data_IF_572761448638
#
_entry.id   IF_572761448638
#
_cell.length_a   1.000
_cell.length_b   1.000
_cell.length_c   1.000
_cell.angle_alpha   90.00
_cell.angle_beta   90.00
_cell.angle_gamma   90.00
#
_symmetry.space_group_name_H-M   'P 1'
#
loop_
_entity.id
_entity.type
_entity.pdbx_description
1 polymer ?
#
# COMPACT_ATOMS: atom_id res chain seq x y z
N UNK A 1 -3.26 -15.17 -2.15
CA UNK A 1 -2.55 -16.41 -1.45
C UNK A 1 -2.58 -15.75 -0.01
N UNK A 2 -2.73 -16.40 1.04
CA UNK A 2 -2.64 -15.97 2.38
C UNK A 2 -1.70 -16.17 3.16
N UNK A 3 -1.30 -15.54 4.49
CA UNK A 3 -0.19 -15.89 4.93
C UNK A 3 0.00 -17.39 5.45
N UNK A 4 0.53 -18.11 6.14
CA UNK A 4 0.59 -19.33 6.07
C UNK A 4 -0.02 -19.29 8.15
N UNK A 5 -0.24 -20.43 8.56
CA UNK A 5 -0.68 -20.22 10.21
C UNK A 5 0.65 -19.51 11.02
N UNK A 6 2.11 -20.29 10.63
CA UNK A 6 2.81 -19.67 11.29
C UNK A 6 3.27 -18.19 11.21
N UNK A 7 3.01 -17.56 9.62
CA UNK A 7 3.59 -16.58 9.82
C UNK A 7 2.39 -15.46 10.57
N UNK A 8 1.56 -16.08 10.33
CA UNK A 8 -0.33 -15.00 10.62
C UNK A 8 -0.02 -15.11 12.32
N UNK A 9 0.56 -16.28 12.81
CA UNK A 9 0.88 -16.38 14.10
C UNK A 9 2.15 -15.36 14.98
N UNK A 10 2.86 -15.25 13.91
CA UNK A 10 4.41 -14.25 14.13
C UNK A 10 3.81 -12.93 14.66
N UNK A 11 3.06 -12.92 13.10
CA UNK A 11 2.70 -11.43 12.59
C UNK A 11 1.96 -11.11 13.89
N UNK A 12 0.63 -11.81 14.74
CA UNK A 12 -0.10 -11.26 15.54
C UNK A 12 0.77 -10.60 17.05
N UNK A 13 1.55 -12.10 17.25
CA UNK A 13 2.45 -11.50 18.19
C UNK A 13 3.14 -10.53 18.20
N UNK A 14 3.93 -9.96 16.90
CA UNK A 14 4.12 -8.73 16.62
C UNK A 14 3.54 -7.45 17.07
N UNK A 15 2.26 -7.69 16.22
CA UNK A 15 1.11 -6.61 16.35
C UNK A 15 0.41 -6.54 17.67
N UNK A 16 0.30 -7.36 18.81
CA UNK A 16 0.09 -7.40 20.30
C UNK A 16 1.20 -6.74 21.29
N UNK A 17 2.43 -6.77 20.48
CA UNK A 17 3.77 -5.73 21.25
C UNK A 17 3.65 -4.54 20.61
N UNK A 18 3.16 -3.99 19.58
CA UNK A 18 3.21 -2.82 19.21
C UNK A 18 1.92 -1.98 20.20
N UNK A 19 0.73 -2.47 19.93
CA UNK A 19 -0.34 -2.25 20.67
C UNK A 19 0.04 -1.77 22.09
N UNK A 20 0.80 -2.97 22.86
CA UNK A 20 1.06 -2.76 24.10
C UNK A 20 1.91 -1.55 24.73
N UNK A 21 3.09 -1.57 23.69
CA UNK A 21 3.76 -0.46 23.65
C UNK A 21 3.13 0.60 23.68
N UNK A 22 1.98 1.06 22.37
CA UNK A 22 1.15 2.01 22.12
C UNK A 22 0.57 2.29 23.62
N UNK A 23 -0.09 1.14 24.81
CA UNK A 23 -0.27 1.65 25.55
C UNK A 23 0.18 1.99 26.68
N UNK A 24 1.43 2.09 26.58
CA UNK A 24 2.48 2.49 28.08
C UNK A 24 2.36 3.89 27.37
N UNK A 25 2.87 4.35 26.23
CA UNK A 25 2.86 5.33 25.64
C UNK A 25 1.88 6.50 26.06
N UNK A 26 0.39 5.72 26.12
CA UNK A 26 -0.57 6.58 25.43
C UNK A 26 -0.49 7.91 26.68
N UNK A 27 0.08 8.55 27.24
CA UNK A 27 0.29 10.14 27.94
C UNK A 27 1.41 11.11 27.54
N UNK A 28 2.15 10.22 26.79
CA UNK A 28 3.00 10.62 25.46
C UNK A 28 2.55 10.68 24.23
N UNK A 29 2.22 12.42 23.68
CA UNK A 29 2.16 11.74 22.19
C UNK A 29 3.14 12.18 21.11
N UNK A 30 4.04 12.71 21.52
CA UNK A 30 5.39 12.60 20.97
C UNK A 30 5.75 11.67 21.01
N UNK A 31 5.93 10.35 21.60
CA UNK A 31 6.29 9.13 21.54
C UNK A 31 5.63 8.24 20.76
N UNK A 32 3.95 8.57 20.73
CA UNK A 32 3.33 7.82 20.14
C UNK A 32 3.21 8.16 18.79
N UNK A 33 3.43 9.56 17.84
CA UNK A 33 3.72 10.38 16.89
C UNK A 33 4.92 9.62 16.29
N UNK A 34 6.01 8.84 17.23
CA UNK A 34 7.26 8.57 16.39
C UNK A 34 6.84 7.31 16.61
N UNK A 35 6.54 6.51 17.23
CA UNK A 35 5.56 5.32 16.79
C UNK A 35 5.01 4.78 15.75
N UNK A 36 3.71 6.00 15.49
CA UNK A 36 3.12 5.77 14.00
C UNK A 36 4.21 6.16 12.88
N UNK A 37 5.13 7.21 12.85
CA UNK A 37 6.45 7.21 11.82
C UNK A 37 7.06 6.30 11.29
N UNK A 38 7.34 5.70 12.43
CA UNK A 38 8.12 3.93 12.10
C UNK A 38 7.18 3.30 11.33
N UNK A 39 5.68 3.30 11.90
CA UNK A 39 4.96 2.25 11.38
C UNK A 39 4.76 2.26 9.48
N UNK A 40 4.47 3.57 10.01
CA UNK A 40 4.26 4.22 8.16
C UNK A 40 6.02 4.07 7.25
N UNK A 41 6.70 4.10 7.92
CA UNK A 41 7.90 4.03 7.14
C UNK A 41 8.53 2.45 7.11
N UNK A 42 8.14 1.25 7.82
CA UNK A 42 7.54 0.03 7.33
C UNK A 42 6.73 -0.28 6.44
N UNK A 43 5.55 0.31 6.73
CA UNK A 43 4.77 0.47 5.87
C UNK A 43 4.80 0.81 4.39
N UNK A 44 5.75 1.84 4.26
CA UNK A 44 6.12 2.45 2.69
C UNK A 44 7.54 1.08 2.40
N UNK A 45 8.11 1.02 3.15
CA UNK A 45 9.57 0.09 2.68
C UNK A 45 8.66 -1.34 2.08
N UNK A 46 7.62 -1.61 2.62
CA UNK A 46 6.76 -3.31 2.10
C UNK A 46 6.32 -2.84 0.70
N UNK A 47 5.45 -1.98 0.56
CA UNK A 47 4.77 -1.42 -0.28
C UNK A 47 5.62 -1.16 -1.63
N UNK A 48 6.88 -0.02 -1.17
CA UNK A 48 7.68 0.39 -2.49
C UNK A 48 8.71 -0.90 -2.78
N UNK A 49 9.28 -1.76 -1.99
CA UNK A 49 10.25 -2.86 -2.45
C UNK A 49 9.54 -4.14 -2.44
N UNK A 50 8.80 -5.12 -1.51
CA UNK A 50 8.63 -6.07 -2.31
C UNK A 50 7.14 -5.85 -2.58
N UNK A 51 6.02 -5.70 -2.43
CA UNK A 51 4.58 -5.46 -2.92
C UNK A 51 5.03 -4.82 -4.11
N UNK A 52 5.27 -3.62 -4.52
CA UNK A 52 5.63 -3.55 -6.15
C UNK A 52 6.86 -4.43 -7.28
N UNK A 53 7.57 -5.14 -5.95
CA UNK A 53 8.21 -6.34 -6.76
C UNK A 53 7.79 -7.28 -7.28
N UNK A 54 6.99 -7.46 -6.59
CA UNK A 54 5.63 -8.73 -7.23
C UNK A 54 4.73 -8.57 -7.97
N UNK A 55 4.60 -7.38 -8.31
CA UNK A 55 3.33 -7.16 -9.47
C UNK A 55 3.93 -7.68 -10.63
N UNK A 56 2.89 -7.99 -11.51
CA UNK A 56 3.44 -8.64 -12.99
C UNK A 56 3.76 -7.54 -13.50
N UNK A 57 4.66 -7.46 -14.89
CA UNK A 57 4.77 -6.57 -15.56
C UNK A 57 3.94 -6.77 -17.14
N UNK A 58 3.47 -7.58 -16.85
CA UNK A 58 1.97 -8.01 -17.85
C UNK A 58 0.63 -6.91 -17.66
N UNK A 59 0.39 -6.18 -18.53
CA UNK A 59 -0.78 -5.06 -18.13
C UNK A 59 -2.06 -6.39 -17.76
N UNK A 60 -2.47 -7.01 -18.38
CA UNK A 60 -3.36 -8.11 -18.37
C UNK A 60 -3.51 -8.82 -17.12
N UNK A 61 -2.06 -9.72 -16.36
CA UNK A 61 -1.92 -10.24 -15.19
C UNK A 61 -2.31 -8.97 -13.97
N UNK A 62 -1.53 -8.07 -14.05
CA UNK A 62 -1.37 -7.06 -13.33
C UNK A 62 -2.91 -6.62 -13.42
N UNK A 63 -3.86 -6.50 -14.06
CA UNK A 63 -5.22 -6.17 -14.04
C UNK A 63 -6.39 -7.14 -13.32
N UNK A 64 -5.51 -8.39 -13.22
CA UNK A 64 -6.13 -9.86 -12.75
C UNK A 64 -5.86 -9.51 -11.20
N UNK A 65 -4.59 -9.01 -11.16
CA UNK A 65 -4.30 -9.02 -9.75
C UNK A 65 -5.11 -7.85 -9.10
N UNK A 66 -5.14 -6.57 -9.79
CA UNK A 66 -5.69 -5.57 -8.85
C UNK A 66 -7.18 -5.54 -8.60
N UNK A 67 -8.12 -6.20 -9.86
CA UNK A 67 -9.28 -6.57 -9.69
C UNK A 67 -9.68 -7.43 -8.28
N UNK A 68 -9.09 -8.30 -8.50
CA UNK A 68 -8.73 -9.63 -6.94
C UNK A 68 -8.99 -9.05 -5.51
N UNK A 69 -7.91 -7.89 -6.08
CA UNK A 69 -7.63 -7.25 -4.77
C UNK A 69 -8.58 -6.32 -3.92
N UNK A 70 -9.40 -5.60 -5.15
CA UNK A 70 -10.76 -4.68 -4.89
C UNK A 70 -11.73 -5.54 -4.34
N UNK A 71 -12.26 -6.69 -5.13
CA UNK A 71 -12.85 -7.88 -4.41
C UNK A 71 -12.68 -8.31 -2.91
N UNK A 72 -11.60 -8.53 -2.44
CA UNK A 72 -11.80 -8.88 -1.40
C UNK A 72 -11.36 -8.33 -0.03
N UNK A 73 -11.32 -6.64 0.08
CA UNK A 73 -11.82 -5.58 1.01
C UNK A 73 -10.55 -4.68 0.70
N UNK A 74 -10.09 -4.26 -0.60
CA UNK A 74 -9.00 -2.88 -0.08
C UNK A 74 -8.30 -2.95 -0.35
N UNK A 75 -7.37 -1.98 -0.82
CA UNK A 75 -6.13 -1.41 -0.36
C UNK A 75 -5.57 -1.47 1.10
N UNK A 76 -3.88 -2.13 0.78
CA UNK A 76 -3.70 -1.31 2.96
C UNK A 76 -4.14 -0.25 3.42
N UNK A 77 -4.26 -0.21 4.02
CA UNK A 77 -5.14 0.99 4.55
C UNK A 77 -3.54 1.85 5.52
N UNK A 78 -2.89 2.47 4.69
CA UNK A 78 -2.46 3.86 4.56
C UNK A 78 -3.38 4.99 4.57
N UNK A 79 -2.85 6.26 5.48
CA UNK A 79 -3.06 7.47 5.75
C UNK A 79 -2.67 8.29 4.46
N UNK A 80 -3.94 8.35 3.65
CA UNK A 80 -3.85 8.56 2.02
C UNK A 80 -2.63 9.73 1.11
N UNK A 81 -2.01 8.90 0.38
CA UNK A 81 -2.13 9.59 -1.02
C UNK A 81 -2.95 9.46 -1.91
N UNK A 82 -3.96 9.98 -2.31
CA UNK A 82 -5.06 10.09 -2.98
C UNK A 82 -5.20 9.04 -3.89
N UNK A 83 -6.23 8.17 -4.51
CA UNK A 83 -6.31 7.53 -5.27
C UNK A 83 -6.55 8.61 -6.88
N UNK A 84 -6.59 9.89 -6.65
CA UNK A 84 -6.55 10.34 -7.92
C UNK A 84 -5.62 11.04 -8.27
N UNK A 85 -3.95 10.87 -7.62
CA UNK A 85 -3.07 11.41 -7.86
C UNK A 85 -2.11 9.97 -8.59
N UNK A 86 -2.30 8.82 -8.24
CA UNK A 86 -2.35 7.59 -9.10
C UNK A 86 -3.32 7.55 -10.65
N UNK A 87 -4.49 8.18 -10.66
CA UNK A 87 -5.48 8.38 -12.13
C UNK A 87 -4.83 9.35 -12.96
N UNK A 88 -4.21 10.45 -12.18
CA UNK A 88 -3.93 11.68 -12.95
C UNK A 88 -2.49 11.35 -13.55
N UNK A 89 -1.49 9.96 -13.23
CA UNK A 89 -0.46 9.54 -13.71
C UNK A 89 -0.48 8.50 -14.66
N UNK A 90 -1.60 8.38 -14.89
CA UNK A 90 -2.41 6.73 -15.41
C UNK A 90 -2.53 7.94 -17.19
N UNK A 91 -3.04 9.05 -16.70
CA UNK A 91 -3.46 10.11 -17.71
C UNK A 91 -2.53 10.40 -18.44
N UNK A 92 -1.71 10.91 -17.98
CA UNK A 92 -0.60 11.00 -18.45
C UNK A 92 0.34 10.63 -19.67
N UNK A 93 0.39 9.51 -19.35
CA UNK A 93 0.65 8.11 -20.32
C UNK A 93 0.07 7.82 -21.60
N UNK A 94 -1.32 8.79 -21.98
CA UNK A 94 -1.52 9.10 -23.02
C UNK A 94 -0.64 9.45 -24.07
N UNK A 95 -0.21 9.29 -25.09
CA UNK A 95 0.54 9.60 -25.99
C UNK A 95 -0.57 10.17 -26.80
N UNK A 96 -0.29 11.60 -26.91
CA UNK A 96 -1.42 12.78 -27.61
C UNK A 96 -1.48 12.21 -29.40
N UNK A 97 -2.80 11.51 -29.50
CA UNK A 97 -3.23 11.03 -30.61
C UNK A 97 -2.95 12.24 -31.65
N UNK A 98 -1.63 12.31 -32.36
CA UNK A 98 -1.02 13.16 -34.02
C UNK A 98 -2.53 13.86 -34.28
N UNK A 99 -3.30 15.31 -33.69
CA UNK A 99 -4.03 15.83 -34.42
C UNK A 99 -3.80 15.90 -36.11
N UNK A 100 -3.86 15.57 -37.18
CA UNK A 100 -4.03 15.62 -38.44
C UNK A 100 -4.49 17.41 -39.17
N UNK A 101 -3.55 18.01 -39.20
CA UNK A 101 -3.34 19.13 -39.51
C UNK A 101 -4.35 18.96 -41.22
N UNK A 102 -5.39 18.85 -41.19
CA UNK A 102 -6.57 19.31 -42.81
C UNK A 102 -7.62 19.90 -42.80
N UNK A 103 -7.86 21.14 -42.95
CA UNK A 103 -8.82 22.01 -44.01
C UNK A 103 -8.60 23.31 -44.26
#
# INVERSE_FOLDING_TARGET
MSLTSQQQDHLRTQLAALETMAAELRNDPESLLDLLRQLEQTHRSIQDGPFRGSLPADRNRLFGVLKRMEETGGWPYIPRLQLRTFMDLLQQDRPEEDHPLAA
#
